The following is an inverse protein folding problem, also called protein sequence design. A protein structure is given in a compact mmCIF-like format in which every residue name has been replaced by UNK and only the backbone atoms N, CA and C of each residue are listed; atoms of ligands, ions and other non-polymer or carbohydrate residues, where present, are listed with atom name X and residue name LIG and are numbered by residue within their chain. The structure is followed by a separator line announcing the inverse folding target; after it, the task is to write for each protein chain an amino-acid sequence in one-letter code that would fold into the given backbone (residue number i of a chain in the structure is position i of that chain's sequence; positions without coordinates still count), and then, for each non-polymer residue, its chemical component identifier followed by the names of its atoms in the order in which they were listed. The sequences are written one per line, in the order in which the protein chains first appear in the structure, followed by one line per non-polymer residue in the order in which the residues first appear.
data_IF_826337188787
#
_entry.id   IF_826337188787
#
_cell.length_a   1.000
_cell.length_b   1.000
_cell.length_c   1.000
_cell.angle_alpha   90.00
_cell.angle_beta   90.00
_cell.angle_gamma   90.00
#
_symmetry.space_group_name_H-M   'P 1'
#
loop_
_entity.id
_entity.type
_entity.pdbx_description
1 polymer ?
#
# COMPACT_ATOMS: atom_id res chain seq x y z
N UNK A 1 -16.59 6.84 26.16
CA UNK A 1 -17.11 5.80 25.25
C UNK A 1 -16.32 6.56 23.69
N UNK A 2 -15.50 7.80 23.48
CA UNK A 2 -15.13 7.81 22.41
C UNK A 2 -14.15 7.51 22.10
N UNK A 3 -13.48 6.63 22.88
CA UNK A 3 -11.55 6.15 22.38
C UNK A 3 -12.01 4.60 22.05
N UNK A 4 -13.04 4.07 22.08
CA UNK A 4 -13.38 2.83 21.20
C UNK A 4 -13.67 2.93 19.62
N UNK A 5 -14.11 4.08 18.72
CA UNK A 5 -15.17 3.71 17.47
C UNK A 5 -13.37 4.19 17.25
N UNK A 6 -12.36 4.92 17.72
CA UNK A 6 -10.59 5.29 16.86
C UNK A 6 -10.24 4.12 16.69
N UNK A 7 -10.52 3.36 18.26
CA UNK A 7 -9.87 1.78 17.76
C UNK A 7 -10.43 0.82 16.97
N UNK A 8 -11.55 1.20 16.65
CA UNK A 8 -12.62 -0.18 15.69
C UNK A 8 -12.31 0.64 14.40
N UNK A 9 -12.26 1.97 14.31
CA UNK A 9 -11.81 2.70 12.75
C UNK A 9 -10.51 1.74 12.41
N UNK A 10 -9.25 2.20 13.27
CA UNK A 10 -8.20 1.55 13.01
C UNK A 10 -8.30 -0.04 12.80
N UNK A 11 -9.01 -1.08 13.51
CA UNK A 11 -9.41 -2.22 13.18
C UNK A 11 -9.83 -2.56 12.44
N UNK A 12 -10.92 -2.01 11.64
CA UNK A 12 -11.06 -1.76 9.91
C UNK A 12 -9.86 -1.37 9.14
N UNK A 13 -9.44 -0.74 9.42
CA UNK A 13 -7.73 -0.10 8.27
C UNK A 13 -7.14 -1.19 8.28
N UNK A 14 -7.07 -1.87 9.57
CA UNK A 14 -5.81 -3.13 9.07
C UNK A 14 -6.45 -3.87 8.80
N UNK A 15 -7.77 -4.41 8.63
CA UNK A 15 -8.63 -5.36 7.94
C UNK A 15 -8.89 -5.59 6.35
N UNK A 16 -8.49 -3.74 6.20
CA UNK A 16 -9.05 -3.78 4.62
C UNK A 16 -7.23 -4.20 3.79
N UNK A 17 -6.20 -3.41 4.90
CA UNK A 17 -4.91 -3.81 4.45
C UNK A 17 -4.67 -5.16 4.11
N UNK A 18 -4.87 -5.94 5.33
CA UNK A 18 -5.09 -7.79 5.30
C UNK A 18 -5.44 -8.14 3.89
N UNK A 19 -6.56 -7.72 3.52
CA UNK A 19 -7.47 -8.00 2.30
C UNK A 19 -6.63 -7.75 0.95
N UNK A 20 -5.72 -6.28 1.22
CA UNK A 20 -5.62 -5.97 -0.07
C UNK A 20 -4.32 -7.13 -0.06
N UNK A 21 -3.46 -7.56 0.69
CA UNK A 21 -1.95 -8.13 0.77
C UNK A 21 -2.37 -9.49 0.19
N UNK A 22 -3.58 -10.00 1.18
CA UNK A 22 -4.45 -10.91 0.39
C UNK A 22 -4.89 -11.25 -1.17
N UNK A 23 -5.09 -10.26 -1.85
CA UNK A 23 -4.92 -10.25 -3.31
C UNK A 23 -4.00 -9.78 -4.12
N UNK A 24 -2.82 -9.41 -3.39
CA UNK A 24 -1.72 -9.29 -4.42
C UNK A 24 -0.67 -10.42 -4.13
N UNK A 25 -0.87 -11.11 -2.76
CA UNK A 25 -0.31 -12.71 -3.06
C UNK A 25 -0.96 -13.50 -3.80
N UNK A 26 -2.51 -13.44 -4.25
CA UNK A 26 -3.05 -14.43 -4.97
C UNK A 26 -2.80 -13.76 -6.85
N UNK A 27 -2.68 -12.83 -6.98
CA UNK A 27 -2.61 -12.16 -7.81
C UNK A 27 -1.02 -12.85 -8.10
N UNK A 28 -0.23 -12.65 -7.62
CA UNK A 28 1.55 -13.10 -7.88
C UNK A 28 1.37 -14.49 -7.53
N UNK A 29 0.56 -15.62 -7.07
CA UNK A 29 0.71 -16.83 -7.06
C UNK A 29 -0.04 -17.40 -8.89
N UNK A 30 -1.14 -16.39 -9.59
CA UNK A 30 -1.04 -16.23 -10.81
C UNK A 30 0.27 -16.02 -11.61
N UNK A 31 0.55 -14.76 -11.80
CA UNK A 31 1.47 -14.07 -12.44
C UNK A 31 2.59 -14.89 -12.46
N UNK A 32 3.22 -15.43 -11.18
CA UNK A 32 4.60 -16.41 -11.38
C UNK A 32 4.60 -17.73 -12.31
N UNK A 33 3.52 -18.72 -12.08
CA UNK A 33 3.51 -19.65 -13.15
C UNK A 33 3.15 -19.28 -14.66
N UNK A 34 2.18 -18.24 -14.76
CA UNK A 34 2.25 -17.64 -16.36
C UNK A 34 3.32 -17.32 -16.91
N UNK A 35 4.61 -16.67 -16.07
CA UNK A 35 5.78 -15.97 -16.24
C UNK A 35 6.89 -17.41 -16.85
N UNK A 36 6.75 -18.31 -15.60
CA UNK A 36 7.19 -19.64 -15.68
C UNK A 36 7.12 -20.81 -17.22
N UNK A 37 5.79 -20.17 -18.13
CA UNK A 37 5.21 -21.52 -18.73
C UNK A 37 5.67 -20.33 -19.87
N UNK A 38 6.45 -19.11 -20.38
CA UNK A 38 7.17 -18.57 -21.56
C UNK A 38 6.45 -18.26 -22.70
N UNK A 39 4.93 -18.23 -22.72
CA UNK A 39 4.50 -17.30 -23.47
C UNK A 39 4.08 -15.85 -22.92
N UNK A 40 5.26 -15.38 -22.99
CA UNK A 40 5.38 -13.59 -22.59
C UNK A 40 4.25 -12.92 -23.00
N UNK A 41 2.91 -12.52 -22.11
CA UNK A 41 2.51 -11.53 -21.95
C UNK A 41 2.96 -9.96 -21.37
N UNK A 42 3.79 -10.09 -22.51
CA UNK A 42 4.85 -9.23 -22.12
C UNK A 42 4.37 -7.43 -21.66
N UNK A 43 3.19 -6.98 -22.80
CA UNK A 43 2.06 -5.76 -22.32
C UNK A 43 1.38 -5.93 -20.90
N UNK A 44 0.95 -7.52 -20.63
CA UNK A 44 0.38 -7.26 -18.99
C UNK A 44 1.27 -7.47 -18.21
N UNK A 45 2.16 -7.56 -18.23
CA UNK A 45 3.48 -7.69 -17.12
C UNK A 45 4.17 -6.08 -17.12
N UNK A 46 4.34 -4.80 -18.43
CA UNK A 46 4.34 -3.93 -18.06
C UNK A 46 3.31 -2.97 -17.39
N UNK A 47 2.10 -3.68 -17.38
CA UNK A 47 0.91 -2.87 -16.99
C UNK A 47 0.80 -3.24 -15.43
N UNK A 48 1.26 -4.57 -15.02
CA UNK A 48 1.64 -4.58 -13.46
C UNK A 48 2.69 -3.98 -13.12
N UNK A 49 3.69 -4.36 -13.78
CA UNK A 49 5.12 -3.06 -13.39
C UNK A 49 4.71 -1.67 -13.04
N UNK A 50 3.91 -1.07 -13.75
CA UNK A 50 3.82 0.35 -13.73
C UNK A 50 2.36 0.53 -12.54
N UNK A 51 1.49 -0.33 -12.32
CA UNK A 51 0.39 -0.03 -11.10
C UNK A 51 0.95 -0.44 -10.00
N UNK A 52 2.39 -1.40 -10.12
CA UNK A 52 3.06 -1.53 -8.75
C UNK A 52 4.08 -0.53 -8.47
N UNK A 53 4.79 0.39 -9.51
CA UNK A 53 5.45 1.47 -9.01
C UNK A 53 4.73 2.19 -8.21
N UNK A 54 3.62 2.74 -9.50
CA UNK A 54 3.03 3.91 -8.60
C UNK A 54 2.27 3.24 -7.26
N UNK A 55 1.82 2.45 -7.17
CA UNK A 55 1.32 1.91 -5.53
C UNK A 55 2.63 2.44 -4.74
N UNK A 56 4.00 1.86 -5.27
CA UNK A 56 4.99 2.32 -4.31
C UNK A 56 5.06 4.12 -4.18
N UNK A 57 5.28 4.05 -5.07
CA UNK A 57 5.21 6.04 -4.93
C UNK A 57 4.54 6.42 -4.49
N UNK A 58 3.11 5.72 -4.13
CA UNK A 58 1.85 6.75 -3.48
C UNK A 58 2.09 6.48 -2.22
N UNK A 59 2.40 5.49 -1.60
CA UNK A 59 3.26 4.91 -0.47
C UNK A 59 4.21 5.69 0.29
N UNK A 60 4.96 5.61 -0.68
CA UNK A 60 6.59 6.42 -0.50
C UNK A 60 5.78 8.15 -0.26
N UNK A 61 5.23 8.86 -1.09
CA UNK A 61 4.45 10.06 -0.79
C UNK A 61 3.52 10.51 0.69
N UNK A 62 2.83 9.24 0.84
CA UNK A 62 1.93 9.42 2.07
C UNK A 62 3.10 9.67 3.44
N UNK A 63 3.89 7.94 3.43
CA UNK A 63 5.00 8.40 4.77
C UNK A 63 5.66 9.96 4.80
N UNK A 64 6.24 10.27 3.53
CA UNK A 64 6.76 11.45 3.31
C UNK A 64 5.79 12.45 4.18
N UNK A 65 4.74 12.68 3.28
CA UNK A 65 4.04 13.69 4.07
C UNK A 65 3.63 13.43 5.87
N UNK A 66 3.67 12.46 6.07
CA UNK A 66 3.65 12.20 7.70
C UNK A 66 4.50 12.74 8.14
N UNK A 67 5.71 11.88 7.74
CA UNK A 67 7.11 12.43 8.23
C UNK A 67 7.42 13.70 8.34
N UNK A 68 7.07 14.56 7.53
CA UNK A 68 6.99 16.16 7.51
C UNK A 68 6.03 16.79 8.68
N UNK A 69 4.34 16.12 8.81
CA UNK A 69 3.69 16.63 9.14
C UNK A 69 4.40 16.57 10.95
N UNK A 70 5.20 15.44 11.08
CA UNK A 70 5.29 15.10 12.29
C UNK A 70 6.45 15.93 12.46
N UNK A 71 7.53 16.27 11.41
CA UNK A 71 8.92 17.48 11.66
C UNK A 71 8.59 18.86 11.57
N UNK A 72 7.63 19.38 11.24
CA UNK A 72 6.64 20.94 11.50
C UNK A 72 5.83 20.66 12.59
N UNK A 73 5.13 19.66 12.62
CA UNK A 73 4.26 19.66 14.41
C UNK A 73 5.27 19.85 15.28
N UNK A 74 6.59 19.48 15.06
CA UNK A 74 7.19 19.34 16.51
C UNK A 74 7.84 20.47 16.41
N UNK A 75 7.84 21.62 15.43
CA UNK A 75 8.33 22.73 15.44
C UNK A 75 7.45 23.98 15.80
N UNK A 76 5.86 23.21 15.84
CA UNK A 76 4.98 24.51 16.47
C UNK A 76 4.26 24.39 17.94
N UNK A 77 5.34 23.59 18.61
CA UNK A 77 5.03 22.76 20.12
C UNK A 77 6.25 23.66 20.96
N UNK A 78 7.09 24.58 20.07
CA UNK A 78 8.13 25.33 20.65
C UNK A 78 8.20 26.82 20.52
N UNK A 79 6.82 27.55 20.64
CA UNK A 79 6.78 28.68 19.75
C UNK A 79 5.61 29.43 21.42
#
# INVERSE_FOLDING_TARGET
VASSSAANERLRALEDIEREIGAILQNAGTVIPELSKGKTRERLLDRQAAAFTASVQHVEAELSAQTRCLTQGKKIEHF
#
